data_IF_813056152603
#
_entry.id   IF_813056152603
#
_cell.length_a   1.000
_cell.length_b   1.000
_cell.length_c   1.000
_cell.angle_alpha   90.00
_cell.angle_beta   90.00
_cell.angle_gamma   90.00
#
_symmetry.space_group_name_H-M   'P 1'
#
loop_
_entity.id
_entity.type
_entity.pdbx_description
1 polymer ?
#
# COMPACT_ATOMS: atom_id res chain seq x y z
N UNK A 1 -40.02 20.87 18.95
CA UNK A 1 -39.29 19.75 19.65
C UNK A 1 -39.25 18.70 19.70
N UNK A 2 -40.49 18.32 19.40
CA UNK A 2 -41.18 16.69 19.59
C UNK A 2 -40.75 15.89 18.13
N UNK A 3 -40.73 16.51 17.06
CA UNK A 3 -40.50 15.67 16.28
C UNK A 3 -39.02 15.66 15.92
N UNK A 4 -38.10 16.26 16.63
CA UNK A 4 -36.53 16.19 16.31
C UNK A 4 -36.05 15.05 17.19
N UNK A 5 -36.55 13.92 18.21
CA UNK A 5 -36.48 13.24 19.07
C UNK A 5 -37.13 12.22 18.62
N UNK A 6 -38.03 12.19 17.55
CA UNK A 6 -39.21 10.97 16.50
C UNK A 6 -38.01 10.79 15.59
N UNK A 7 -37.10 11.92 14.80
CA UNK A 7 -36.60 11.50 13.54
C UNK A 7 -34.83 11.17 14.20
N UNK A 8 -34.64 11.29 15.66
CA UNK A 8 -33.32 10.74 16.45
C UNK A 8 -33.25 8.94 16.84
N UNK A 9 -34.98 9.07 17.03
CA UNK A 9 -35.16 7.16 17.22
C UNK A 9 -35.72 6.52 15.80
N UNK A 10 -36.16 7.10 15.02
CA UNK A 10 -35.89 6.35 13.58
C UNK A 10 -34.98 6.06 13.26
N UNK A 11 -33.91 6.95 12.94
CA UNK A 11 -32.45 7.03 12.68
C UNK A 11 -31.87 6.09 13.42
N UNK A 12 -32.09 6.33 14.73
CA UNK A 12 -31.12 4.93 15.70
C UNK A 12 -31.95 3.67 15.58
N UNK A 13 -33.33 3.70 14.78
CA UNK A 13 -34.15 2.44 14.82
C UNK A 13 -33.33 1.31 12.96
N UNK A 14 -33.09 2.43 12.34
CA UNK A 14 -32.67 2.25 10.87
C UNK A 14 -31.35 1.81 11.29
N UNK A 15 -30.24 2.22 12.07
CA UNK A 15 -29.28 2.10 12.63
C UNK A 15 -28.92 0.23 13.25
N UNK A 16 -29.91 0.12 13.97
CA UNK A 16 -30.22 -1.07 14.40
C UNK A 16 -30.83 -2.32 13.64
N UNK A 17 -31.35 -1.92 12.62
CA UNK A 17 -31.57 -2.84 11.58
C UNK A 17 -30.43 -3.14 10.55
N UNK A 18 -29.85 -1.86 10.31
CA UNK A 18 -29.12 -2.62 9.28
C UNK A 18 -27.95 -3.31 10.13
N UNK A 19 -27.03 -3.18 11.14
CA UNK A 19 -26.32 -3.53 12.16
C UNK A 19 -27.31 -5.10 12.05
N UNK A 20 -28.15 -5.36 12.53
CA UNK A 20 -28.98 -6.80 12.27
C UNK A 20 -28.93 -7.18 10.42
N UNK A 21 -28.57 -6.74 9.88
CA UNK A 21 -28.54 -7.43 8.38
C UNK A 21 -27.00 -7.58 7.56
N UNK A 22 -25.92 -7.31 8.53
CA UNK A 22 -24.60 -7.45 7.81
C UNK A 22 -24.24 -8.37 8.70
N UNK A 23 -23.80 -9.64 8.00
CA UNK A 23 -23.42 -11.27 8.82
C UNK A 23 -22.04 -10.78 8.46
N UNK A 24 -21.08 -11.06 9.55
CA UNK A 24 -19.34 -11.38 9.47
C UNK A 24 -18.83 -11.91 8.58
N UNK A 25 -17.76 -11.37 7.44
CA UNK A 25 -17.24 -11.38 6.66
C UNK A 25 -16.47 -12.77 6.82
N UNK A 26 -17.24 -13.54 6.26
CA UNK A 26 -16.22 -15.11 6.10
C UNK A 26 -15.48 -15.55 5.58
N UNK A 27 -15.42 -13.93 4.58
CA UNK A 27 -14.33 -14.57 2.82
C UNK A 27 -12.77 -14.56 3.68
N UNK A 28 -12.42 -15.55 3.28
CA UNK A 28 -10.87 -15.69 3.31
C UNK A 28 -10.41 -15.13 2.52
N UNK A 29 -9.00 -14.42 2.34
CA UNK A 29 -8.19 -14.38 0.77
C UNK A 29 -8.01 -15.71 -0.21
N UNK A 30 -9.18 -15.84 -0.99
CA UNK A 30 -8.44 -16.20 -2.10
C UNK A 30 -7.39 -16.01 -3.17
N UNK A 31 -5.81 -16.13 -2.00
CA UNK A 31 -4.62 -15.76 -2.50
C UNK A 31 -4.65 -17.54 -3.80
N UNK A 32 -4.00 -16.67 -5.08
CA UNK A 32 -3.35 -18.11 -5.65
C UNK A 32 -2.16 -18.68 -4.91
N UNK A 33 -2.56 -19.66 -4.06
CA UNK A 33 -1.48 -20.32 -3.40
C UNK A 33 -1.55 -21.68 -3.50
N UNK A 34 -1.51 -21.86 -4.74
CA UNK A 34 -1.02 -23.02 -6.11
C UNK A 34 0.39 -23.37 -5.48
N UNK A 35 0.98 -22.37 -5.23
CA UNK A 35 2.44 -22.77 -5.32
C UNK A 35 3.34 -22.36 -3.01
N UNK A 36 2.62 -22.61 -2.52
CA UNK A 36 2.99 -22.26 -1.39
C UNK A 36 2.59 -23.70 -0.64
N UNK A 37 3.75 -23.98 -0.07
CA UNK A 37 3.86 -25.42 0.83
C UNK A 37 2.53 -25.53 1.88
N UNK A 38 2.51 -26.26 1.85
CA UNK A 38 0.74 -26.72 2.84
C UNK A 38 1.33 -26.40 4.47
N UNK A 39 2.58 -26.70 4.81
CA UNK A 39 2.85 -26.25 6.20
C UNK A 39 3.23 -24.81 6.56
N UNK A 40 3.18 -23.94 5.46
CA UNK A 40 3.31 -22.60 5.35
C UNK A 40 2.44 -22.02 5.74
N UNK A 41 1.30 -23.01 4.60
CA UNK A 41 -0.10 -22.19 4.95
C UNK A 41 -0.80 -22.33 5.94
N UNK A 42 -0.88 -23.85 6.78
CA UNK A 42 -0.78 -23.94 7.87
C UNK A 42 -0.86 -23.22 8.85
N UNK A 43 0.35 -23.11 9.01
CA UNK A 43 1.12 -21.99 10.19
C UNK A 43 0.67 -20.54 9.67
N UNK A 44 0.31 -20.16 8.53
CA UNK A 44 0.00 -18.73 8.18
C UNK A 44 -1.49 -18.33 8.53
N UNK A 45 -2.04 -19.76 8.94
CA UNK A 45 -3.53 -20.05 8.50
C UNK A 45 -3.84 -19.80 10.63
N UNK A 46 -2.92 -20.55 11.19
CA UNK A 46 -2.76 -20.88 12.48
C UNK A 46 -2.78 -19.30 12.87
N UNK A 47 -1.58 -18.73 13.03
CA UNK A 47 -1.38 -17.13 12.80
C UNK A 47 -2.51 -16.36 12.31
N UNK A 48 -3.28 -16.35 11.82
CA UNK A 48 -4.72 -15.29 11.59
C UNK A 48 -4.31 -14.66 10.73
N UNK A 49 -3.10 -14.86 9.68
CA UNK A 49 -2.99 -14.20 8.92
C UNK A 49 -3.59 -14.14 7.73
N UNK A 50 -4.48 -14.61 7.44
CA UNK A 50 -5.02 -15.00 6.09
C UNK A 50 -6.94 -14.88 6.15
N UNK A 51 -7.03 -14.67 7.12
CA UNK A 51 -8.38 -13.83 8.12
C UNK A 51 -8.50 -12.46 8.07
N UNK A 52 -9.87 -12.39 7.70
CA UNK A 52 -10.06 -10.49 7.78
C UNK A 52 -10.30 -10.09 9.08
N UNK A 53 -10.27 -9.08 9.56
CA UNK A 53 -10.79 -7.93 10.76
C UNK A 53 -12.09 -8.47 11.01
N UNK A 54 -13.12 -8.56 12.40
CA UNK A 54 -13.95 -8.21 12.52
C UNK A 54 -14.80 -6.84 11.37
N UNK A 55 -15.56 -7.41 11.52
CA UNK A 55 -16.36 -5.91 10.10
C UNK A 55 -16.30 -4.68 10.51
N UNK A 56 -16.52 -4.20 11.44
CA UNK A 56 -17.37 -3.07 12.19
C UNK A 56 -15.99 -2.37 12.21
N UNK A 57 -15.04 -2.84 12.38
CA UNK A 57 -13.33 -2.73 12.83
C UNK A 57 -12.67 -2.26 11.54
N UNK A 58 -12.84 -3.57 10.27
CA UNK A 58 -12.07 -3.58 9.07
C UNK A 58 -12.71 -1.98 8.38
N UNK A 59 -13.89 -1.78 8.43
CA UNK A 59 -14.98 -0.82 7.95
C UNK A 59 -14.19 0.45 8.10
N UNK A 60 -14.27 0.48 9.64
CA UNK A 60 -13.44 1.60 9.95
C UNK A 60 -12.14 1.79 10.05
N UNK A 61 -11.21 1.17 10.11
CA UNK A 61 -9.76 1.30 9.77
C UNK A 61 -9.70 1.58 8.06
N UNK A 62 -10.76 0.99 7.05
CA UNK A 62 -10.27 1.18 5.52
C UNK A 62 -11.00 2.59 5.39
N UNK A 63 -12.38 2.89 5.97
CA UNK A 63 -12.70 4.14 6.05
C UNK A 63 -11.24 5.16 6.23
N UNK A 64 -10.43 5.28 7.62
CA UNK A 64 -9.51 6.27 8.01
C UNK A 64 -8.18 5.74 7.38
N UNK A 65 -8.10 4.75 6.68
CA UNK A 65 -7.00 4.72 5.55
C UNK A 65 -7.11 5.53 4.28
N UNK A 66 -8.73 5.40 3.66
CA UNK A 66 -9.06 6.45 2.80
C UNK A 66 -8.81 7.70 3.04
N UNK A 67 -9.04 8.54 4.10
CA UNK A 67 -9.00 9.81 4.79
C UNK A 67 -7.84 10.41 5.15
N UNK A 68 -6.80 9.44 5.72
CA UNK A 68 -5.93 9.99 6.28
C UNK A 68 -4.24 9.14 5.69
N UNK A 69 -4.59 8.17 4.59
CA UNK A 69 -3.25 7.07 4.13
C UNK A 69 -3.13 7.51 3.06
N UNK A 70 -4.37 7.73 2.26
CA UNK A 70 -4.47 6.91 0.39
C UNK A 70 -4.09 7.97 -0.22
N UNK A 71 -4.37 9.96 0.45
CA UNK A 71 -3.45 10.07 -0.75
C UNK A 71 -2.61 10.54 -1.07
N UNK A 72 -2.41 10.02 0.12
CA UNK A 72 -0.39 9.68 -0.08
C UNK A 72 0.06 8.92 -1.00
N UNK A 73 -1.00 7.40 -0.65
CA UNK A 73 -0.28 6.19 -0.95
C UNK A 73 -1.86 5.63 -1.47
N UNK A 74 -2.14 5.81 -2.98
CA UNK A 74 -3.10 5.80 -3.94
C UNK A 74 -2.97 4.17 -4.61
N UNK A 75 -3.19 2.98 -3.07
CA UNK A 75 -2.82 1.56 -3.39
C UNK A 75 -3.92 0.77 -3.42
N UNK A 76 -5.51 1.57 -2.91
CA UNK A 76 -6.82 0.50 -2.83
C UNK A 76 -7.30 0.24 -4.14
N UNK A 77 -7.08 0.63 -5.58
CA UNK A 77 -7.64 0.23 -6.57
C UNK A 77 -7.55 -1.16 -6.54
N UNK A 78 -6.38 -1.27 -6.86
CA UNK A 78 -5.77 -2.86 -6.35
C UNK A 78 -6.14 -3.58 -5.28
N UNK A 79 -6.69 -3.60 -4.36
CA UNK A 79 -7.58 -3.84 -3.06
C UNK A 79 -8.75 -4.24 -3.21
N UNK A 80 -9.20 -3.17 -3.29
CA UNK A 80 -11.15 -2.79 -3.71
C UNK A 80 -11.43 -3.42 -5.15
N UNK A 81 -11.04 -4.16 -5.60
CA UNK A 81 -11.66 -4.98 -7.22
C UNK A 81 -13.26 -4.57 -6.83
N UNK A 82 -13.80 -3.85 -7.90
CA UNK A 82 -15.49 -3.97 -7.96
C UNK A 82 -15.72 -5.17 -7.51
N UNK A 83 -16.53 -5.74 -6.31
CA UNK A 83 -16.69 -7.12 -6.20
C UNK A 83 -16.15 -8.11 -5.15
N UNK A 84 -17.09 -8.72 -4.09
CA UNK A 84 -16.92 -9.53 -3.28
C UNK A 84 -15.96 -10.59 -3.05
N UNK A 85 -14.94 -10.56 -4.42
CA UNK A 85 -14.08 -11.65 -4.54
C UNK A 85 -12.23 -11.56 -4.91
N UNK A 86 -12.34 -10.67 -4.85
CA UNK A 86 -10.72 -10.55 -5.16
C UNK A 86 -9.49 -9.17 -4.50
N UNK A 87 -9.36 -9.26 -2.88
CA UNK A 87 -8.19 -8.94 -2.66
C UNK A 87 -7.14 -9.93 -2.53
N UNK A 88 -6.53 -9.33 -3.60
CA UNK A 88 -5.16 -10.33 -4.74
C UNK A 88 -4.29 -10.41 -3.08
N UNK A 89 -3.73 -9.70 -2.38
CA UNK A 89 -2.82 -9.58 -2.10
C UNK A 89 -2.60 -9.63 0.00
N UNK A 90 -2.79 -10.88 0.70
CA UNK A 90 -3.41 -10.84 2.10
C UNK A 90 -2.40 -9.42 3.15
N UNK A 91 -0.64 -9.77 2.04
CA UNK A 91 0.28 -8.76 2.41
C UNK A 91 -0.43 -7.21 2.27
N UNK A 92 -0.52 -6.93 1.40
CA UNK A 92 -0.74 -5.74 1.27
C UNK A 92 -2.26 -5.32 1.74
N UNK A 93 -3.19 -6.21 2.46
CA UNK A 93 -4.21 -5.72 2.61
C UNK A 93 -3.82 -5.92 4.64
N UNK A 94 -3.16 -6.57 5.30
CA UNK A 94 -3.15 -7.03 6.72
C UNK A 94 -1.72 -5.08 6.84
N UNK A 95 -1.24 -4.88 5.78
CA UNK A 95 -0.25 -3.53 5.82
C UNK A 95 -1.31 -2.16 5.74
N UNK A 96 -2.19 -2.23 4.40
CA UNK A 96 -3.37 -1.42 4.84
C UNK A 96 -4.40 -1.43 6.20
N UNK A 97 -4.62 -2.40 6.68
CA UNK A 97 -5.37 -2.13 7.90
C UNK A 97 -4.51 -1.54 9.06
N UNK A 98 -3.15 -2.03 8.90
CA UNK A 98 -1.84 -1.88 9.91
C UNK A 98 -2.13 0.02 9.94
N UNK A 99 -1.89 0.37 8.46
CA UNK A 99 -1.42 1.42 8.52
C UNK A 99 -2.98 2.76 8.64
N UNK A 100 -3.76 2.20 8.58
CA UNK A 100 -5.48 2.82 8.97
C UNK A 100 -5.89 2.92 10.22
N UNK A 101 -5.07 1.75 10.94
CA UNK A 101 -5.97 2.00 12.20
C UNK A 101 -5.04 2.64 13.33
N UNK A 102 -4.00 3.45 12.70
CA UNK A 102 -3.40 4.49 13.47
C UNK A 102 -4.23 5.87 13.94
N UNK A 103 -5.85 5.77 13.06
CA UNK A 103 -6.64 7.21 13.49
C UNK A 103 -7.61 6.66 13.62
N UNK A 104 -8.19 5.68 14.14
CA UNK A 104 -9.34 4.64 15.06
C UNK A 104 -9.00 4.86 16.37
N UNK A 105 -10.72 5.49 16.89
CA UNK A 105 -10.97 5.80 18.29
C UNK A 105 -11.70 4.56 18.53
N UNK A 106 -11.38 3.98 19.83
CA UNK A 106 -12.63 2.89 20.19
C UNK A 106 -13.43 1.95 20.04
N UNK A 107 -12.66 1.80 18.56
CA UNK A 107 -13.15 0.45 17.66
C UNK A 107 -12.25 -0.78 18.29
N UNK A 108 -11.17 -0.52 18.76
CA UNK A 108 -9.83 -1.74 19.19
C UNK A 108 -10.45 -2.87 20.39
N UNK A 109 -11.17 -1.96 21.01
CA UNK A 109 -11.42 -2.62 22.62
C UNK A 109 -13.11 -3.01 22.13
N UNK A 110 -14.13 -3.03 21.30
CA UNK A 110 -15.14 -3.04 21.12
C UNK A 110 -14.83 -4.61 20.13
N UNK A 111 -13.43 -4.54 19.68
CA UNK A 111 -12.91 -5.81 18.76
C UNK A 111 -12.14 -6.85 19.80
N UNK A 112 -12.42 -6.83 21.00
CA UNK A 112 -11.63 -7.67 21.80
C UNK A 112 -10.08 -7.23 21.53
N UNK A 113 -9.32 -6.39 21.38
CA UNK A 113 -8.12 -6.14 21.28
C UNK A 113 -8.07 -4.91 22.73
N UNK A 114 -7.06 -5.32 23.66
CA UNK A 114 -6.51 -4.99 24.80
C UNK A 114 -6.40 -3.43 24.99
N UNK A 115 -5.66 -3.21 23.57
CA UNK A 115 -5.38 -1.41 23.23
C UNK A 115 -5.41 -1.18 21.87
N UNK A 116 -5.35 0.03 21.45
CA UNK A 116 -4.78 0.14 20.14
C UNK A 116 -3.12 -0.11 19.74
N UNK A 117 -2.71 -0.10 20.68
CA UNK A 117 -1.32 -0.47 20.44
C UNK A 117 -1.00 -2.41 20.58
N UNK A 118 -2.07 -3.20 20.67
CA UNK A 118 -2.06 -4.48 20.74
C UNK A 118 -2.58 -4.97 19.39
N UNK A 119 -3.30 -4.06 18.77
CA UNK A 119 -4.13 -4.51 17.39
C UNK A 119 -3.39 -3.60 16.42
N UNK A 120 -2.53 -2.91 16.04
CA UNK A 120 -1.51 -2.27 16.09
C UNK A 120 -0.67 -3.24 15.47
N UNK A 121 0.54 -3.96 16.94
CA UNK A 121 1.43 -4.39 17.09
C UNK A 121 0.81 -6.02 16.44
N UNK A 122 -0.32 -6.52 16.65
CA UNK A 122 -0.74 -8.02 15.98
C UNK A 122 -0.55 -7.71 14.02
N UNK A 123 -1.31 -6.90 13.51
CA UNK A 123 -1.32 -6.41 12.58
C UNK A 123 -0.11 -6.27 11.80
N UNK A 124 1.02 -5.65 12.39
CA UNK A 124 2.45 -5.73 11.78
C UNK A 124 2.81 -7.01 11.82
N UNK A 125 3.14 -7.67 12.56
CA UNK A 125 3.03 -9.07 12.93
C UNK A 125 2.76 -10.25 11.58
N UNK A 126 1.36 -9.80 11.39
CA UNK A 126 0.96 -10.37 10.63
C UNK A 126 1.28 -10.14 9.12
N UNK A 127 1.49 -9.05 9.22
CA UNK A 127 2.25 -8.56 7.81
C UNK A 127 3.48 -8.63 7.49
N UNK A 128 4.36 -8.59 8.68
CA UNK A 128 5.79 -9.23 8.49
C UNK A 128 5.79 -10.62 8.16
N UNK A 129 4.96 -11.82 8.78
CA UNK A 129 4.95 -12.84 8.74
C UNK A 129 4.76 -13.31 7.10
N UNK A 130 3.63 -13.21 6.54
CA UNK A 130 3.38 -12.84 4.90
C UNK A 130 4.80 -12.82 4.16
N UNK A 131 5.46 -11.58 4.68
CA UNK A 131 6.27 -10.91 3.94
C UNK A 131 7.51 -11.81 3.68
N UNK A 132 7.37 -12.52 5.13
CA UNK A 132 8.90 -13.55 4.90
C UNK A 132 8.73 -14.95 5.07
N UNK A 133 7.13 -15.04 5.08
CA UNK A 133 6.84 -16.16 4.43
C UNK A 133 6.98 -16.04 2.52
N UNK A 134 7.56 -15.06 2.15
CA UNK A 134 7.59 -14.83 0.29
C UNK A 134 6.03 -15.27 -0.13
N UNK A 135 5.31 -14.82 -0.01
CA UNK A 135 3.61 -15.49 -0.47
C UNK A 135 3.49 -14.56 -1.37
N UNK A 136 3.53 -13.37 -1.50
CA UNK A 136 3.42 -11.86 -2.29
C UNK A 136 4.19 -12.22 -3.78
N UNK A 137 3.59 -12.77 -4.80
CA UNK A 137 4.71 -12.83 -5.97
C UNK A 137 3.99 -11.46 -6.85
N UNK A 138 3.77 -10.56 -6.34
CA UNK A 138 2.74 -8.84 -7.25
C UNK A 138 4.34 -8.43 -6.92
N UNK A 139 5.00 -8.12 -7.18
CA UNK A 139 6.37 -7.27 -6.54
C UNK A 139 5.60 -5.55 -6.27
N UNK A 140 4.80 -5.11 -7.04
CA UNK A 140 4.04 -3.93 -6.68
C UNK A 140 3.35 -4.23 -5.52
N UNK A 141 2.52 -4.90 -5.32
CA UNK A 141 1.87 -5.33 -4.29
C UNK A 141 2.91 -5.33 -2.68
N UNK A 142 3.82 -5.83 -2.98
CA UNK A 142 5.10 -6.35 -2.35
C UNK A 142 5.44 -4.69 -1.41
N UNK A 143 6.20 -4.11 -2.55
CA UNK A 143 6.72 -2.77 -2.15
C UNK A 143 5.39 -2.07 -1.51
N UNK A 144 4.41 -1.46 -1.74
CA UNK A 144 3.14 -0.80 -1.02
C UNK A 144 3.09 -1.19 0.07
N UNK A 145 2.80 -2.99 0.12
CA UNK A 145 2.91 -3.34 1.80
C UNK A 145 3.99 -3.35 2.26
N UNK A 146 5.63 -2.86 2.42
CA UNK A 146 6.13 -2.37 2.89
C UNK A 146 6.54 -1.12 3.04
N UNK A 147 6.13 -0.36 2.12
CA UNK A 147 5.86 1.44 2.50
C UNK A 147 5.11 1.28 3.34
N UNK A 148 4.10 0.77 3.71
CA UNK A 148 2.91 0.92 5.22
C UNK A 148 3.53 0.66 5.79
N UNK A 149 4.19 -0.95 5.88
CA UNK A 149 4.87 -1.01 6.78
C UNK A 149 5.53 0.15 7.92
N UNK A 150 6.26 0.62 6.92
CA UNK A 150 7.18 1.60 7.70
C UNK A 150 6.35 2.69 8.66
N UNK A 151 5.12 2.35 8.62
CA UNK A 151 4.23 3.51 9.10
C UNK A 151 4.08 3.44 10.66
N UNK A 152 4.37 2.36 10.95
CA UNK A 152 4.51 2.02 12.65
C UNK A 152 5.90 1.48 13.11
N UNK A 153 6.29 1.57 14.07
CA UNK A 153 7.46 1.76 15.09
C UNK A 153 7.43 1.39 16.20
N UNK A 154 7.82 0.75 17.22
CA UNK A 154 6.95 0.21 18.23
C UNK A 154 8.51 0.21 19.09
N UNK A 155 9.30 0.42 20.08
CA UNK A 155 10.61 0.78 20.50
C UNK A 155 10.70 -0.38 21.35
N UNK A 156 10.10 -1.73 21.19
CA UNK A 156 10.10 -3.13 21.85
C UNK A 156 11.35 -3.55 20.62
N UNK A 157 12.39 -4.25 22.07
CA UNK A 157 13.53 -5.17 21.45
C UNK A 157 13.12 -6.01 20.50
N UNK A 158 14.07 -5.98 19.39
CA UNK A 158 13.81 -6.89 18.02
C UNK A 158 13.17 -6.75 17.31
N UNK A 159 12.16 -5.58 16.90
CA UNK A 159 11.33 -5.56 16.26
C UNK A 159 12.53 -4.72 14.63
N UNK A 160 12.19 -5.08 13.89
CA UNK A 160 13.05 -4.37 12.83
C UNK A 160 12.58 -2.93 12.45
N UNK A 161 13.38 -1.94 11.90
CA UNK A 161 12.76 -0.25 12.32
C UNK A 161 12.34 -0.39 11.24
N UNK A 162 11.66 0.97 10.63
CA UNK A 162 11.23 1.91 9.46
C UNK A 162 12.10 1.44 8.10
N UNK A 163 13.04 2.40 8.47
CA UNK A 163 14.38 1.84 8.05
C UNK A 163 14.84 0.54 7.41
N UNK A 164 14.44 -0.12 7.65
CA UNK A 164 15.03 -1.47 7.36
C UNK A 164 14.05 -1.69 6.07
N UNK A 165 12.90 -2.08 6.03
CA UNK A 165 11.52 -2.10 5.49
C UNK A 165 11.56 -1.45 4.31
N UNK A 166 11.87 -0.12 4.37
CA UNK A 166 12.03 0.72 3.04
C UNK A 166 13.33 0.52 2.28
N UNK A 167 14.76 -0.15 2.93
CA UNK A 167 15.51 -0.10 2.40
C UNK A 167 15.44 -1.69 1.31
N UNK A 168 14.27 -2.66 1.83
CA UNK A 168 13.61 -3.86 0.99
C UNK A 168 12.95 -3.11 -0.01
N UNK A 169 12.18 -2.18 0.39
CA UNK A 169 11.17 -1.31 -0.93
C UNK A 169 11.65 -0.88 -1.42
N UNK A 170 13.17 -0.41 -1.51
CA UNK A 170 13.82 0.29 -2.63
C UNK A 170 14.81 -0.75 -3.48
N UNK A 171 14.86 -1.50 -2.63
CA UNK A 171 15.79 -2.36 -3.33
C UNK A 171 14.71 -3.38 -4.40
N UNK A 172 13.59 -3.82 -4.23
CA UNK A 172 12.46 -4.25 -4.90
C UNK A 172 12.55 -3.51 -6.07
N UNK A 173 12.37 -2.10 -5.72
CA UNK A 173 11.99 -1.12 -6.64
C UNK A 173 12.91 -1.04 -7.69
N UNK A 174 14.38 -1.11 -7.30
CA UNK A 174 15.34 -0.56 -8.28
C UNK A 174 15.81 -1.99 -8.99
N UNK A 175 15.38 -3.50 -8.98
CA UNK A 175 15.45 -4.32 -9.25
C UNK A 175 14.73 -4.18 -10.35
N UNK A 176 13.26 -4.21 -10.12
CA UNK A 176 12.31 -3.79 -11.30
C UNK A 176 12.39 -2.35 -12.21
N UNK A 177 13.29 -1.40 -12.00
CA UNK A 177 13.72 -0.68 -12.79
C UNK A 177 13.04 1.10 -12.73
N UNK A 178 12.02 0.89 -11.55
CA UNK A 178 11.06 1.93 -11.41
C UNK A 178 11.12 3.08 -11.86
N UNK A 179 12.69 3.31 -11.14
CA UNK A 179 12.97 5.03 -11.60
C UNK A 179 13.73 5.08 -12.99
N UNK A 180 13.82 4.03 -13.94
CA UNK A 180 14.38 4.25 -15.08
C UNK A 180 12.42 4.63 -16.15
N UNK A 181 11.92 3.71 -15.86
CA UNK A 181 10.65 3.55 -16.52
C UNK A 181 9.40 4.68 -16.42
N UNK A 182 10.08 5.98 -15.36
CA UNK A 182 9.10 7.40 -15.33
C UNK A 182 8.92 8.04 -16.14
N UNK A 183 7.50 7.35 -16.59
CA UNK A 183 7.01 8.38 -18.04
C UNK A 183 6.39 9.63 -17.88
N UNK A 184 6.85 10.82 -18.21
CA UNK A 184 6.02 12.36 -18.27
C UNK A 184 5.05 12.24 -18.70
N UNK A 185 3.73 12.62 -18.11
CA UNK A 185 2.28 12.81 -18.03
C UNK A 185 1.78 11.67 -17.70
N UNK A 186 1.72 10.32 -17.55
CA UNK A 186 0.94 9.31 -16.51
C UNK A 186 1.19 9.20 -15.33
N UNK A 187 0.12 9.29 -14.47
CA UNK A 187 0.06 8.73 -13.13
C UNK A 187 -0.24 7.31 -12.82
N UNK A 188 0.77 6.93 -13.82
CA UNK A 188 0.59 5.08 -13.80
C UNK A 188 1.03 4.75 -12.25
N UNK A 189 0.32 3.51 -12.04
CA UNK A 189 1.16 3.09 -10.83
C UNK A 189 2.41 3.10 -10.30
N UNK A 190 3.41 2.61 -11.03
CA UNK A 190 4.70 2.53 -11.25
C UNK A 190 5.27 4.03 -10.66
N UNK A 191 4.90 5.07 -11.46
CA UNK A 191 5.21 6.66 -10.87
C UNK A 191 4.57 6.65 -9.50
N UNK A 192 3.42 6.65 -8.98
CA UNK A 192 3.17 6.49 -7.54
C UNK A 192 3.44 5.93 -6.90
N UNK A 193 4.20 4.62 -6.76
CA UNK A 193 4.87 4.33 -6.03
C UNK A 193 6.59 4.38 -6.13
N UNK A 194 6.84 5.18 -7.12
CA UNK A 194 7.99 5.58 -7.16
C UNK A 194 8.43 6.74 -5.75
N UNK A 195 6.98 7.98 -6.23
CA UNK A 195 6.96 8.96 -5.23
C UNK A 195 6.91 8.69 -4.04
N UNK A 196 6.13 7.81 -3.72
CA UNK A 196 5.86 7.25 -2.06
C UNK A 196 7.42 7.21 -1.59
N UNK A 197 7.97 6.18 -2.43
CA UNK A 197 9.13 5.56 -1.98
C UNK A 197 9.99 7.15 -1.90
N UNK A 198 10.25 7.89 -2.34
CA UNK A 198 10.87 9.01 -2.81
C UNK A 198 10.63 9.95 -1.16
N UNK A 199 8.90 9.95 -1.22
CA UNK A 199 8.99 10.87 -0.09
C UNK A 199 9.37 10.11 1.19
N UNK A 200 9.06 9.41 1.15
CA UNK A 200 9.52 8.00 2.44
C UNK A 200 10.78 8.19 3.47
N UNK A 201 11.72 8.09 1.99
CA UNK A 201 12.92 8.04 2.53
C UNK A 201 13.64 8.97 2.83
N UNK A 202 12.80 10.31 2.50
CA UNK A 202 13.12 11.94 3.10
C UNK A 202 12.62 11.81 4.49
N UNK A 203 11.28 11.53 4.52
CA UNK A 203 10.94 11.36 6.44
C UNK A 203 11.62 10.30 7.25
N UNK A 204 12.20 9.11 6.86
CA UNK A 204 12.82 8.60 7.47
C UNK A 204 13.99 8.85 7.60
N UNK A 205 15.00 9.57 7.10
CA UNK A 205 16.05 9.70 6.84
C UNK A 205 16.32 11.24 7.98
N UNK A 206 14.67 12.08 7.88
CA UNK A 206 15.11 12.81 9.11
C UNK A 206 14.43 12.03 10.61
N UNK A 207 13.70 11.46 10.53
CA UNK A 207 13.44 10.67 11.56
C UNK A 207 14.67 9.78 12.16
N UNK A 208 15.39 9.15 11.96
CA UNK A 208 16.05 8.62 12.32
C UNK A 208 17.93 8.81 12.44
N UNK A 209 18.06 9.83 11.84
CA UNK A 209 19.58 10.37 11.43
C UNK A 209 20.37 9.43 10.29
N UNK A 210 19.54 8.95 9.07
CA UNK A 210 20.49 8.52 7.99
C UNK A 210 20.54 9.32 6.97
N UNK A 211 21.52 8.77 6.26
CA UNK A 211 21.52 9.30 4.76
C UNK A 211 20.24 8.94 3.73
N UNK A 212 19.52 9.93 2.92
CA UNK A 212 18.76 9.55 2.06
C UNK A 212 19.35 9.01 1.06
N UNK A 213 18.80 8.24 0.45
CA UNK A 213 19.05 6.47 -0.41
C UNK A 213 18.68 6.94 -1.99
N UNK A 214 17.43 7.86 -2.23
CA UNK A 214 17.05 8.29 -3.32
C UNK A 214 17.72 9.73 -3.80
N UNK A 215 18.97 9.85 -4.25
CA UNK A 215 19.84 11.11 -5.09
C UNK A 215 18.47 11.97 -5.76
N UNK A 216 18.61 13.55 -5.75
CA UNK A 216 18.06 14.24 -6.90
C UNK A 216 18.32 14.19 -8.26
N UNK A 217 19.96 13.27 -8.27
CA UNK A 217 20.58 12.88 -9.74
C UNK A 217 19.86 11.94 -10.06
N UNK A 218 19.03 10.77 -9.40
CA UNK A 218 18.37 9.88 -9.90
C UNK A 218 16.93 10.04 -10.59
N UNK A 219 16.65 11.51 -10.27
CA UNK A 219 15.76 12.20 -11.00
C UNK A 219 15.83 12.98 -12.03
N UNK A 220 16.67 13.50 -12.07
CA UNK A 220 16.82 14.44 -13.34
C UNK A 220 17.15 13.49 -14.67
N UNK A 221 17.97 12.24 -14.35
CA UNK A 221 18.19 11.36 -15.33
C UNK A 221 17.21 10.63 -16.18
N UNK A 222 16.02 10.78 -15.08
CA UNK A 222 14.82 9.76 -15.74
C UNK A 222 13.70 10.93 -16.47
N UNK A 223 13.76 12.03 -15.92
CA UNK A 223 12.47 13.00 -16.40
C UNK A 223 13.25 13.92 -17.45
N UNK A 224 15.02 14.13 -17.81
CA UNK A 224 15.25 14.31 -18.64
C UNK A 224 15.89 13.72 -19.76
N UNK A 225 16.34 11.98 -19.41
CA UNK A 225 16.68 11.07 -20.22
C UNK A 225 15.50 11.03 -21.16
N UNK A 226 14.28 11.39 -20.69
CA UNK A 226 13.16 10.86 -21.72
C UNK A 226 13.02 11.95 -22.67
N UNK A 227 13.17 12.96 -21.90
CA UNK A 227 13.44 14.36 -22.98
C UNK A 227 13.98 14.57 -23.98
N UNK A 228 15.07 14.19 -23.94
CA UNK A 228 16.68 14.15 -24.33
C UNK A 228 16.24 12.83 -25.34
N UNK A 229 16.20 11.80 -25.10
CA UNK A 229 16.00 10.29 -26.23
C UNK A 229 14.73 11.03 -27.62
N UNK A 230 13.66 11.94 -26.79
CA UNK A 230 12.68 12.13 -27.30
C UNK A 230 13.35 13.26 -28.62
N UNK A 231 14.22 14.10 -28.30
CA UNK A 231 14.96 15.41 -28.77
C UNK A 231 15.83 14.62 -29.70
N UNK A 232 16.55 14.18 -29.22
CA UNK A 232 17.82 13.00 -29.98
C UNK A 232 16.98 12.03 -31.44
N UNK A 233 15.73 11.83 -31.16
CA UNK A 233 14.66 11.16 -32.10
C UNK A 233 14.85 12.07 -33.28
N UNK A 234 13.58 12.96 -32.92
CA UNK A 234 13.45 14.40 -33.55
C UNK A 234 14.38 15.03 -34.33
N UNK A 235 15.87 15.30 -33.55
CA UNK A 235 16.66 15.76 -34.23
C UNK A 235 17.33 14.56 -35.57
N UNK A 236 17.45 13.57 -35.29
CA UNK A 236 18.30 12.55 -36.42
C UNK A 236 16.83 12.16 -36.85
N UNK A 237 15.83 12.12 -37.05
CA UNK A 237 14.81 12.29 -38.10
C UNK A 237 14.83 13.70 -39.02
N UNK A 238 15.55 14.89 -38.62
CA UNK A 238 15.18 16.24 -39.14
C UNK A 238 16.32 16.55 -39.72
N UNK A 239 17.65 15.90 -39.80
CA UNK A 239 18.68 15.39 -40.17
C UNK A 239 18.69 14.66 -41.46
N UNK A 240 17.94 13.51 -41.23
CA UNK A 240 17.86 12.66 -42.30
C UNK A 240 17.31 13.47 -43.47
N UNK A 241 16.29 14.18 -43.19
CA UNK A 241 15.10 14.82 -44.41
C UNK A 241 15.82 15.88 -45.19
N UNK A 242 16.65 16.62 -43.94
CA UNK A 242 17.71 17.74 -44.41
C UNK A 242 18.54 17.05 -45.29
N UNK A 243 19.36 15.96 -44.96
CA UNK A 243 20.25 15.49 -46.19
C UNK A 243 19.73 14.95 -47.39
N UNK A 244 18.43 14.56 -47.60
CA UNK A 244 17.56 14.23 -48.67
C UNK A 244 17.17 15.06 -49.35
N UNK A 245 17.21 16.44 -48.89
CA UNK A 245 16.95 17.30 -49.77
C UNK A 245 18.03 18.01 -50.47
N UNK A 246 19.02 18.07 -49.66
CA UNK A 246 20.31 18.91 -50.18
C UNK A 246 20.78 18.17 -51.27
N UNK A 247 20.72 16.41 -51.91
CA UNK A 247 21.14 15.53 -52.36
C UNK A 247 20.40 15.71 -53.85
N UNK A 248 18.78 16.37 -53.78
CA UNK A 248 18.53 16.02 -54.77
C UNK A 248 18.08 17.74 -55.55
N UNK A 249 18.98 18.26 -55.41
CA UNK A 249 18.84 19.79 -56.19
C UNK A 249 20.32 19.73 -56.59
#
# INVERSE_FOLDING_TARGET
MHDFLFQQEEDRGEEREEEQRYTEPTWRFNIRLLNVPRDIYEYLMAAGCLGPLPWKLEYEILRMYVRYVHPVSTFLADIIGKGESKIKSALLYQAVMLAGSAFVKDHAKAAGYSSLVDLRRKLFWKAKLLHEAGIEFDPYSRIQALILMTLWHEDSMGQKDPPYWLDIALSTAKHMQLSENLHSGNFCLQNRIWWCLYVRDRIIALAFGRRINILREDIWVSVWGTWMRAWIRMTATFWSAWEMTLLNT
#
